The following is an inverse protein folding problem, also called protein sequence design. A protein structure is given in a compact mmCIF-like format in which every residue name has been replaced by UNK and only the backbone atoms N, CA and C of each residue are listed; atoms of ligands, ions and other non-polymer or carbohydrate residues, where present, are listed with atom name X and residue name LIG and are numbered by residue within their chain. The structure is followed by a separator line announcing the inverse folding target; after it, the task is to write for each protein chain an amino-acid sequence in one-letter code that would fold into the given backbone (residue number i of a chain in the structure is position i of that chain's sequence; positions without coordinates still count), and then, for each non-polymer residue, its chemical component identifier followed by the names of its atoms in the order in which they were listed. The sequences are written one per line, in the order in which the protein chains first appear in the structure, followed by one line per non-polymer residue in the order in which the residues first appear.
data_IF_869657771328
#
_entry.id   IF_869657771328
#
_cell.length_a   1.000
_cell.length_b   1.000
_cell.length_c   1.000
_cell.angle_alpha   90.00
_cell.angle_beta   90.00
_cell.angle_gamma   90.00
#
_symmetry.space_group_name_H-M   'P 1'
#
loop_
_entity.id
_entity.type
_entity.pdbx_description
1 polymer ?
#
# COMPACT_ATOMS: atom_id res chain seq x y z
N UNK A 1 -2.29 -46.28 -22.98
CA UNK A 1 -2.96 -45.89 -24.16
C UNK A 1 -3.77 -44.79 -22.96
N UNK A 2 -4.39 -43.75 -23.74
CA UNK A 2 -5.06 -42.73 -22.93
C UNK A 2 -6.31 -43.50 -22.69
N UNK A 3 -7.37 -42.72 -21.06
CA UNK A 3 -8.34 -42.08 -21.17
C UNK A 3 -8.30 -40.77 -20.17
N UNK A 4 -8.61 -39.60 -20.64
CA UNK A 4 -9.47 -38.75 -19.52
C UNK A 4 -10.62 -38.79 -19.99
N UNK A 5 -11.55 -38.20 -18.85
CA UNK A 5 -12.72 -37.36 -18.96
C UNK A 5 -13.73 -37.12 -17.95
N UNK A 6 -13.95 -35.75 -17.06
CA UNK A 6 -14.10 -34.88 -16.31
C UNK A 6 -15.98 -35.45 -16.33
N UNK A 7 -16.05 -35.22 -14.86
CA UNK A 7 -17.57 -34.33 -14.16
C UNK A 7 -18.57 -34.76 -15.02
N UNK A 8 -19.45 -35.02 -14.28
CA UNK A 8 -20.64 -33.64 -13.11
C UNK A 8 -21.08 -34.09 -12.12
N UNK A 9 -21.61 -33.39 -10.90
CA UNK A 9 -22.28 -33.82 -9.82
C UNK A 9 -23.73 -33.31 -9.77
N UNK A 10 -24.35 -33.75 -8.92
CA UNK A 10 -25.25 -33.08 -7.78
C UNK A 10 -26.14 -33.32 -6.63
N UNK A 11 -25.73 -32.63 -5.33
CA UNK A 11 -25.91 -33.55 -4.26
C UNK A 11 -27.40 -33.16 -3.56
N UNK A 12 -28.13 -33.54 -3.54
CA UNK A 12 -29.22 -33.91 -2.83
C UNK A 12 -29.23 -33.77 -1.64
N UNK A 13 -30.10 -32.75 -1.04
CA UNK A 13 -30.53 -32.79 -0.09
C UNK A 13 -32.04 -32.80 0.43
N UNK A 14 -32.14 -34.56 0.94
CA UNK A 14 -33.56 -34.77 1.66
C UNK A 14 -34.05 -35.01 2.43
N UNK A 15 -34.24 -34.37 3.76
CA UNK A 15 -34.87 -34.93 5.08
C UNK A 15 -35.77 -34.17 5.61
N UNK A 16 -36.98 -34.85 6.38
CA UNK A 16 -38.52 -34.38 5.91
C UNK A 16 -38.72 -33.79 7.42
N UNK A 17 -39.92 -32.38 7.10
CA UNK A 17 -40.76 -32.60 8.62
C UNK A 17 -42.12 -33.03 8.59
N UNK A 18 -41.96 -33.50 10.19
CA UNK A 18 -43.66 -33.51 10.35
C UNK A 18 -44.22 -32.55 10.76
N UNK A 19 -45.22 -32.77 10.82
CA UNK A 19 -46.51 -31.28 10.36
C UNK A 19 -47.62 -31.08 11.73
N UNK A 20 -47.32 -30.06 11.90
CA UNK A 20 -48.17 -29.63 13.28
C UNK A 20 -49.20 -27.79 12.83
N UNK A 21 -50.07 -28.32 12.47
CA UNK A 21 -51.38 -26.91 11.74
C UNK A 21 -51.70 -26.31 13.38
N UNK A 22 -51.56 -24.85 13.33
CA UNK A 22 -52.19 -24.12 13.62
C UNK A 22 -52.17 -22.48 13.10
N UNK A 23 -53.46 -22.04 12.62
CA UNK A 23 -53.41 -20.64 11.85
C UNK A 23 -53.03 -19.55 12.61
N UNK A 24 -52.72 -19.02 12.12
CA UNK A 24 -52.46 -17.36 13.08
C UNK A 24 -51.02 -16.69 12.16
N UNK A 25 -51.20 -16.20 11.32
CA UNK A 25 -50.37 -14.94 10.52
C UNK A 25 -48.53 -15.03 10.79
N UNK A 26 -48.18 -16.07 10.48
CA UNK A 26 -46.78 -15.92 10.44
C UNK A 26 -46.18 -14.52 9.53
N UNK A 27 -45.84 -13.63 10.15
CA UNK A 27 -45.08 -12.39 8.73
C UNK A 27 -43.73 -13.17 8.95
N UNK A 28 -43.36 -13.88 7.25
CA UNK A 28 -42.37 -14.35 7.09
C UNK A 28 -41.09 -13.18 7.42
N UNK A 29 -40.51 -13.29 8.40
CA UNK A 29 -39.48 -12.15 8.52
C UNK A 29 -38.37 -12.61 7.08
N UNK A 30 -38.09 -12.48 6.64
CA UNK A 30 -37.14 -12.94 5.41
C UNK A 30 -35.86 -12.67 6.20
N UNK A 31 -35.84 -13.45 7.04
CA UNK A 31 -34.09 -13.62 7.62
C UNK A 31 -33.22 -12.84 6.61
N UNK A 32 -32.42 -11.66 6.50
CA UNK A 32 -31.88 -10.84 5.47
C UNK A 32 -30.40 -12.35 5.13
N UNK A 33 -30.46 -12.84 4.54
CA UNK A 33 -29.31 -14.11 4.47
C UNK A 33 -28.46 -12.66 3.89
N UNK A 34 -27.41 -12.41 4.97
CA UNK A 34 -26.73 -11.24 4.70
C UNK A 34 -25.20 -12.01 3.39
N UNK A 35 -25.73 -11.54 2.58
CA UNK A 35 -24.70 -12.57 1.51
C UNK A 35 -23.54 -12.65 2.54
N UNK A 36 -22.61 -13.27 2.70
CA UNK A 36 -21.49 -13.89 2.78
C UNK A 36 -19.69 -13.60 2.09
N UNK A 37 -20.79 -12.34 1.34
CA UNK A 37 -19.17 -12.20 0.24
C UNK A 37 -18.62 -11.06 0.31
N UNK A 38 -16.86 -11.46 0.23
CA UNK A 38 -15.13 -11.00 0.11
C UNK A 38 -16.14 -10.07 -1.39
N UNK A 39 -15.94 -8.38 -1.54
CA UNK A 39 -15.80 -7.45 -2.31
C UNK A 39 -14.49 -7.97 -2.62
N UNK A 40 -13.70 -7.34 -2.06
CA UNK A 40 -12.39 -7.28 -2.50
C UNK A 40 -11.38 -7.03 -1.76
N UNK A 41 -9.85 -7.48 -1.94
CA UNK A 41 -8.64 -7.74 -1.32
C UNK A 41 -7.58 -7.12 -1.49
N UNK A 42 -6.67 -6.24 -1.13
CA UNK A 42 -5.13 -5.47 -1.48
C UNK A 42 -5.05 -4.93 -0.61
N UNK A 43 -3.69 -4.71 -0.82
CA UNK A 43 -2.64 -3.68 -0.33
C UNK A 43 -2.68 -2.38 -0.19
N UNK A 44 -2.78 -1.78 1.03
CA UNK A 44 -3.15 -0.37 1.16
C UNK A 44 -1.88 0.05 2.60
N UNK A 45 -1.40 1.73 1.76
CA UNK A 45 -0.80 2.16 2.73
C UNK A 45 -1.74 3.51 3.81
N UNK A 46 -0.91 3.65 4.64
CA UNK A 46 -1.48 4.75 5.56
C UNK A 46 -1.24 5.68 5.17
N UNK A 47 -1.58 6.80 5.05
CA UNK A 47 -1.52 8.47 5.26
C UNK A 47 -2.98 9.17 5.70
N UNK A 48 -1.99 9.88 6.30
CA UNK A 48 -2.28 11.07 7.09
C UNK A 48 -3.13 12.18 6.46
N UNK A 49 -4.15 11.95 5.83
CA UNK A 49 -4.78 13.12 4.71
C UNK A 49 -6.82 13.54 5.49
N UNK A 50 -6.55 12.60 6.17
CA UNK A 50 -8.06 12.98 6.43
C UNK A 50 -8.48 14.55 7.42
N UNK A 51 -9.16 15.21 6.88
CA UNK A 51 -9.17 16.57 8.02
C UNK A 51 -10.24 15.98 9.12
N UNK A 52 -9.31 16.21 10.34
CA UNK A 52 -10.50 15.75 11.65
C UNK A 52 -11.41 16.93 12.07
N UNK A 53 -10.98 18.11 12.00
CA UNK A 53 -11.22 19.23 12.41
C UNK A 53 -10.70 19.49 14.28
N UNK A 54 -9.92 18.37 14.88
CA UNK A 54 -9.47 18.16 16.16
C UNK A 54 -7.97 19.47 16.09
N UNK A 55 -7.96 19.48 17.30
CA UNK A 55 -7.31 20.22 17.81
C UNK A 55 -5.76 20.03 17.64
N UNK A 56 -4.63 20.69 17.07
CA UNK A 56 -3.56 19.96 17.11
C UNK A 56 -2.37 21.27 18.10
N UNK A 57 -2.52 22.19 17.59
CA UNK A 57 -1.90 23.42 18.83
C UNK A 57 -1.61 24.48 17.48
N UNK A 58 -0.89 25.19 17.27
CA UNK A 58 -0.46 26.32 16.88
C UNK A 58 0.56 26.66 15.79
N UNK A 59 0.78 27.11 14.60
CA UNK A 59 1.45 27.70 13.79
C UNK A 59 2.25 28.76 13.84
N UNK A 60 3.74 29.99 14.12
CA UNK A 60 3.48 30.85 14.33
C UNK A 60 4.38 30.95 12.70
N UNK A 61 3.60 32.01 12.40
CA UNK A 61 3.94 32.20 10.86
C UNK A 61 4.18 33.90 10.85
N UNK A 62 5.35 34.16 10.48
CA UNK A 62 6.32 35.39 10.61
C UNK A 62 5.85 35.96 8.99
N UNK A 63 5.73 37.13 8.76
CA UNK A 63 5.60 38.13 7.36
C UNK A 63 6.56 38.09 6.55
N UNK A 64 6.73 38.03 5.40
CA UNK A 64 8.05 38.16 5.05
C UNK A 64 8.66 39.35 4.05
N UNK A 65 7.09 40.06 3.84
CA UNK A 65 7.31 41.57 3.27
C UNK A 65 6.45 42.61 4.19
N UNK A 66 6.49 44.05 3.76
CA UNK A 66 5.35 44.79 4.50
C UNK A 66 4.15 45.00 3.43
N UNK A 67 3.00 45.62 4.24
CA UNK A 67 1.89 46.09 3.59
C UNK A 67 0.69 45.08 3.03
N UNK A 68 1.01 44.07 4.08
CA UNK A 68 0.05 42.73 3.71
C UNK A 68 -1.27 43.33 3.97
N UNK A 69 -2.01 44.16 3.53
CA UNK A 69 -3.60 44.65 4.18
C UNK A 69 -4.67 43.31 4.47
N UNK A 70 -5.37 43.57 5.33
CA UNK A 70 -6.22 42.65 5.93
C UNK A 70 -7.54 43.40 5.82
N UNK A 71 -7.47 44.98 6.48
CA UNK A 71 -8.99 45.38 6.47
C UNK A 71 -10.07 44.71 6.33
N UNK A 72 -10.58 44.63 4.19
CA UNK A 72 -11.42 43.88 4.37
C UNK A 72 -11.72 42.24 4.09
N UNK A 73 -12.88 41.36 4.40
CA UNK A 73 -12.88 40.11 4.57
C UNK A 73 -12.08 40.08 2.67
N UNK A 74 -12.25 40.66 1.64
CA UNK A 74 -11.89 40.20 0.75
C UNK A 74 -10.27 40.17 0.56
N UNK A 75 -9.38 41.03 1.42
CA UNK A 75 -7.58 41.41 1.22
C UNK A 75 -7.52 40.20 2.30
N UNK A 76 -8.48 40.05 3.97
CA UNK A 76 -8.07 38.68 4.47
C UNK A 76 -7.95 37.58 3.76
N UNK A 77 -8.83 37.20 2.80
CA UNK A 77 -9.31 35.75 1.79
C UNK A 77 -7.66 35.67 0.97
N UNK A 78 -7.29 37.02 0.27
CA UNK A 78 -6.26 36.59 -0.64
C UNK A 78 -5.00 37.10 0.20
N UNK A 79 -4.71 37.52 1.39
CA UNK A 79 -3.36 36.89 2.40
C UNK A 79 -3.44 35.67 2.70
N UNK A 80 -4.78 34.69 3.57
CA UNK A 80 -4.91 33.76 4.25
C UNK A 80 -4.63 32.50 2.69
N UNK A 81 -5.20 33.12 1.52
CA UNK A 81 -4.42 32.04 0.38
C UNK A 81 -3.33 31.97 0.39
N UNK A 82 -2.52 33.32 0.46
CA UNK A 82 -0.97 33.60 0.21
C UNK A 82 -0.33 32.51 1.47
N UNK A 83 -0.38 32.61 2.28
CA UNK A 83 -0.10 32.24 3.92
C UNK A 83 -0.39 30.32 3.56
N UNK A 84 -1.51 29.99 3.57
CA UNK A 84 -1.73 28.47 3.28
C UNK A 84 -1.00 27.73 1.96
N UNK A 85 -0.51 28.45 0.87
CA UNK A 85 0.29 28.05 -0.13
C UNK A 85 1.74 27.98 0.19
N UNK A 86 2.43 28.10 1.37
CA UNK A 86 3.66 28.77 2.35
C UNK A 86 4.10 27.28 2.35
N UNK A 87 5.58 27.06 2.42
CA UNK A 87 5.99 26.15 2.79
C UNK A 87 5.99 25.46 4.21
N UNK A 88 6.18 26.67 5.32
CA UNK A 88 5.54 26.15 6.55
C UNK A 88 4.79 25.80 6.54
N UNK A 89 3.43 26.17 6.22
CA UNK A 89 1.93 25.47 6.38
C UNK A 89 2.36 24.12 5.33
N UNK A 90 2.72 24.25 4.40
CA UNK A 90 2.50 22.58 3.35
C UNK A 90 3.31 21.83 4.61
N UNK A 91 5.02 22.18 4.92
CA UNK A 91 5.51 20.96 6.40
C UNK A 91 4.33 20.69 7.59
N UNK A 92 3.69 20.96 7.95
CA UNK A 92 2.80 20.62 8.60
C UNK A 92 2.22 19.35 8.68
N UNK A 93 2.50 18.94 7.30
CA UNK A 93 1.96 17.48 6.88
C UNK A 93 2.73 16.53 7.09
N UNK A 94 4.24 16.92 7.39
CA UNK A 94 5.25 16.07 8.08
C UNK A 94 4.80 15.93 9.85
N UNK A 95 3.81 16.54 10.56
CA UNK A 95 4.16 16.39 11.96
C UNK A 95 2.41 15.74 11.93
N UNK A 96 2.07 14.71 10.51
CA UNK A 96 0.28 14.76 10.41
C UNK A 96 -0.53 15.58 10.45
N UNK A 97 -0.49 17.19 10.34
CA UNK A 97 -1.23 18.26 11.17
C UNK A 97 -1.34 19.36 9.81
N UNK A 98 -2.42 20.39 9.89
CA UNK A 98 -3.05 20.77 8.87
C UNK A 98 -3.68 22.43 9.54
N UNK A 99 -3.94 23.11 8.49
CA UNK A 99 -4.65 24.21 8.81
C UNK A 99 -5.46 24.29 7.87
N UNK A 100 -7.06 25.50 7.90
CA UNK A 100 -7.73 25.87 7.40
C UNK A 100 -7.55 27.25 6.75
N UNK A 101 -8.11 27.76 5.71
CA UNK A 101 -7.89 29.08 5.23
C UNK A 101 -9.25 30.08 6.34
N UNK A 102 -10.19 29.40 7.38
CA UNK A 102 -10.72 30.24 7.93
C UNK A 102 -9.83 30.45 9.44
N UNK A 103 -8.92 28.97 10.12
CA UNK A 103 -8.13 29.30 10.82
C UNK A 103 -7.34 30.91 10.44
N UNK A 104 -6.55 30.82 9.44
CA UNK A 104 -5.39 31.67 9.42
C UNK A 104 -6.72 32.83 9.01
N UNK A 105 -7.57 33.33 8.54
CA UNK A 105 -8.56 34.88 8.63
C UNK A 105 -8.91 34.55 10.28
N UNK A 106 -9.16 34.06 10.95
CA UNK A 106 -9.02 34.48 12.62
C UNK A 106 -7.80 34.74 12.91
N UNK A 107 -6.88 34.10 12.41
CA UNK A 107 -5.25 34.90 13.24
C UNK A 107 -4.87 36.30 12.79
N UNK A 108 -5.42 36.72 11.59
CA UNK A 108 -5.51 38.17 10.97
C UNK A 108 -6.09 38.63 11.67
N UNK A 109 -5.66 39.62 12.72
CA UNK A 109 -6.49 40.54 13.66
C UNK A 109 -6.81 42.22 13.27
N UNK A 110 -5.11 42.25 12.86
CA UNK A 110 -4.57 43.35 12.62
C UNK A 110 -5.13 43.86 10.83
N UNK A 111 -5.35 45.02 10.85
CA UNK A 111 -5.88 45.58 9.18
C UNK A 111 -4.65 45.84 8.33
N UNK A 112 -3.22 46.17 8.97
CA UNK A 112 -1.97 45.60 8.23
C UNK A 112 -0.79 44.87 8.58
N UNK A 113 0.14 44.06 8.01
CA UNK A 113 0.96 43.19 8.97
C UNK A 113 1.88 43.90 7.51
N UNK A 114 2.93 44.05 8.71
CA UNK A 114 4.28 44.27 8.18
C UNK A 114 5.43 43.35 8.42
N UNK A 115 6.45 43.44 7.53
CA UNK A 115 7.77 42.34 7.69
C UNK A 115 8.62 42.42 9.12
N UNK A 116 8.73 41.01 9.54
CA UNK A 116 8.86 40.20 10.29
C UNK A 116 8.13 40.08 11.59
N UNK A 117 6.36 41.09 11.75
CA UNK A 117 5.11 40.47 12.65
C UNK A 117 4.86 39.00 12.48
N UNK A 118 4.13 38.66 13.30
CA UNK A 118 3.57 37.51 13.67
C UNK A 118 2.66 37.45 13.65
N UNK A 119 1.77 36.22 13.31
CA UNK A 119 0.34 35.58 13.82
C UNK A 119 0.81 33.88 13.77
N UNK A 120 -0.32 33.70 15.04
CA UNK A 120 -0.55 32.24 15.42
C UNK A 120 -1.30 31.53 14.74
N UNK A 121 -1.22 30.49 14.11
CA UNK A 121 -2.19 30.22 13.42
C UNK A 121 -2.45 28.36 13.99
N UNK A 122 -4.57 28.36 14.36
CA UNK A 122 -4.52 27.28 14.68
C UNK A 122 -4.23 25.88 13.71
N UNK A 123 -4.14 25.14 14.30
CA UNK A 123 -3.67 23.81 13.28
C UNK A 123 -4.67 22.27 14.28
N UNK A 124 -4.90 21.48 13.30
CA UNK A 124 -5.64 20.62 13.31
C UNK A 124 -5.02 19.04 13.27
N UNK A 125 -5.25 18.21 13.43
CA UNK A 125 -4.83 16.95 13.60
C UNK A 125 -4.99 16.24 11.82
N UNK A 126 -4.75 15.64 10.91
CA UNK A 126 -4.58 14.77 10.21
C UNK A 126 -4.79 13.47 10.56
N UNK A 127 -5.85 13.02 9.93
CA UNK A 127 -6.27 11.87 10.49
C UNK A 127 -5.89 10.47 9.51
N UNK A 128 -5.62 9.15 10.15
CA UNK A 128 -5.24 8.40 9.23
C UNK A 128 -6.42 7.70 7.97
N UNK A 129 -5.92 7.57 7.40
CA UNK A 129 -6.79 7.18 5.86
C UNK A 129 -5.94 5.43 5.43
N UNK A 130 -6.44 4.36 4.76
CA UNK A 130 -5.82 3.63 4.16
C UNK A 130 -6.25 3.56 2.96
N UNK A 131 -4.99 4.29 1.91
CA UNK A 131 -5.09 4.14 0.29
C UNK A 131 -4.44 2.72 0.04
N UNK A 132 -5.45 2.28 -1.46
CA UNK A 132 -5.16 1.12 -1.61
C UNK A 132 -3.78 1.34 -3.03
N UNK A 133 -3.21 0.72 -2.87
CA UNK A 133 -1.81 0.33 -3.41
C UNK A 133 -1.59 -0.59 -4.58
N UNK A 134 -1.09 -0.19 -5.95
CA UNK A 134 -1.14 -1.46 -6.56
C UNK A 134 0.51 -2.14 -6.52
N UNK A 135 1.55 -1.34 -6.18
CA UNK A 135 3.30 -1.67 -6.19
C UNK A 135 3.59 -0.82 -4.70
N UNK A 136 4.53 -1.67 -4.35
CA UNK A 136 5.22 -1.07 -3.21
C UNK A 136 6.73 -2.18 -3.20
N UNK A 137 7.63 -1.39 -2.87
CA UNK A 137 8.98 -2.15 -2.45
C UNK A 137 8.52 -2.57 -1.61
N UNK A 138 9.87 -4.20 -1.38
CA UNK A 138 10.07 -4.77 -0.60
C UNK A 138 9.99 -4.10 0.66
N UNK A 139 10.44 -4.46 2.09
CA UNK A 139 10.99 -3.41 3.55
C UNK A 139 9.23 -2.74 3.43
N UNK A 140 8.38 -2.68 2.74
CA UNK A 140 7.44 -1.29 3.19
C UNK A 140 6.09 -2.00 3.98
N UNK A 141 5.89 -1.11 5.21
CA UNK A 141 4.94 -1.66 5.69
C UNK A 141 3.70 -1.23 5.24
N UNK A 142 2.66 -2.33 5.65
CA UNK A 142 1.31 -2.00 4.83
C UNK A 142 -0.02 -2.26 5.24
N UNK A 143 -1.11 -2.43 5.12
CA UNK A 143 -2.08 -3.51 5.39
C UNK A 143 -3.06 -4.26 4.25
N UNK A 144 -3.05 -5.11 4.96
CA UNK A 144 -4.21 -6.34 4.14
C UNK A 144 -5.19 -5.44 4.48
N UNK A 145 -6.03 -5.30 3.57
CA UNK A 145 -7.55 -4.98 3.67
C UNK A 145 -8.33 -5.69 3.07
N UNK A 146 -9.04 -6.20 3.44
CA UNK A 146 -10.38 -7.41 2.89
C UNK A 146 -12.11 -6.59 2.72
N UNK A 147 -12.54 -6.14 2.13
CA UNK A 147 -13.92 -5.46 2.66
C UNK A 147 -15.02 -6.88 1.70
N UNK A 148 -16.18 -6.84 2.30
CA UNK A 148 -17.33 -7.42 2.72
C UNK A 148 -18.21 -7.02 2.39
N UNK A 149 -19.67 -7.49 1.60
CA UNK A 149 -21.09 -7.01 1.65
C UNK A 149 -21.64 -7.14 2.91
N UNK A 150 -21.68 -5.74 3.16
CA UNK A 150 -22.71 -5.33 4.59
C UNK A 150 -22.02 -5.45 5.59
N UNK A 151 -22.79 -4.79 6.80
CA UNK A 151 -22.18 -5.05 8.44
C UNK A 151 -22.57 -6.02 8.49
N UNK A 152 -23.45 -7.04 8.22
CA UNK A 152 -23.83 -8.77 9.51
C UNK A 152 -22.95 -9.94 9.25
N UNK A 153 -21.30 -9.18 9.16
CA UNK A 153 -20.50 -10.18 9.21
C UNK A 153 -19.42 -10.17 10.64
N UNK A 154 -19.79 -8.87 11.02
CA UNK A 154 -18.91 -8.36 12.21
C UNK A 154 -18.72 -9.72 13.35
N UNK A 155 -18.90 -10.50 13.77
CA UNK A 155 -18.62 -11.61 14.61
C UNK A 155 -17.71 -12.36 13.60
N UNK A 156 -17.74 -12.60 12.15
CA UNK A 156 -16.74 -13.59 11.25
C UNK A 156 -15.60 -12.79 11.21
N UNK A 157 -14.33 -13.99 10.49
CA UNK A 157 -12.95 -13.74 10.48
C UNK A 157 -12.65 -13.47 8.73
N UNK A 158 -12.26 -12.84 8.44
CA UNK A 158 -11.38 -13.26 7.42
C UNK A 158 -10.12 -13.94 6.97
N UNK A 159 -9.92 -14.70 6.18
CA UNK A 159 -8.26 -15.33 5.82
C UNK A 159 -8.02 -15.02 4.90
N UNK A 160 -6.55 -14.10 4.78
CA UNK A 160 -6.25 -14.04 3.59
C UNK A 160 -5.11 -14.66 3.16
N UNK A 161 -4.58 -15.06 2.12
CA UNK A 161 -3.15 -15.54 1.68
C UNK A 161 -2.71 -14.85 0.32
N UNK A 162 -1.49 -14.94 0.65
CA UNK A 162 -0.62 -13.55 -0.28
C UNK A 162 -0.05 -14.63 -1.41
N UNK A 163 0.17 -14.80 -2.40
CA UNK A 163 0.42 -15.42 -3.45
C UNK A 163 1.63 -14.67 -4.23
N UNK A 164 2.56 -14.95 -4.49
CA UNK A 164 3.34 -14.57 -5.63
C UNK A 164 3.06 -14.63 -6.76
N UNK A 165 2.92 -13.55 -7.87
CA UNK A 165 2.43 -13.07 -9.28
C UNK A 165 3.37 -14.06 -10.15
N UNK A 166 4.24 -13.53 -10.31
CA UNK A 166 5.08 -14.10 -11.83
C UNK A 166 6.31 -15.47 -10.95
N UNK A 167 6.41 -15.56 -9.58
CA UNK A 167 7.37 -16.60 -9.23
C UNK A 167 8.86 -16.24 -9.30
N UNK A 168 8.97 -15.09 -8.88
CA UNK A 168 10.42 -14.12 -9.07
C UNK A 168 11.47 -15.07 -7.82
N UNK A 169 10.38 -14.44 -6.45
CA UNK A 169 11.04 -15.00 -5.12
C UNK A 169 10.86 -16.46 -5.00
N UNK A 170 9.88 -17.34 -4.95
CA UNK A 170 9.48 -18.56 -4.62
C UNK A 170 9.42 -19.22 -5.68
N UNK A 171 9.86 -19.48 -7.01
CA UNK A 171 10.51 -19.79 -8.50
C UNK A 171 9.44 -20.34 -8.80
N UNK A 172 7.95 -20.30 -7.85
CA UNK A 172 6.70 -20.78 -9.14
C UNK A 172 5.49 -19.37 -8.88
N UNK A 173 4.91 -19.73 -10.07
CA UNK A 173 3.99 -18.39 -10.26
C UNK A 173 2.99 -19.08 -9.15
N UNK A 174 2.11 -17.61 -8.62
CA UNK A 174 1.07 -18.54 -7.75
C UNK A 174 1.26 -19.30 -6.20
N UNK A 175 2.84 -19.39 -6.11
CA UNK A 175 3.23 -20.05 -4.58
C UNK A 175 2.92 -18.91 -3.64
N UNK A 176 2.66 -19.23 -2.46
CA UNK A 176 2.80 -18.76 -1.35
C UNK A 176 3.58 -17.75 -0.63
N UNK A 177 3.57 -16.50 -0.72
CA UNK A 177 4.35 -15.45 -0.19
C UNK A 177 4.52 -15.07 1.34
N UNK A 178 4.91 -15.89 2.41
CA UNK A 178 5.38 -15.28 3.54
C UNK A 178 5.81 -13.96 3.37
N UNK A 179 4.88 -13.17 4.93
CA UNK A 179 5.66 -12.06 4.98
C UNK A 179 5.57 -11.98 6.72
N UNK A 180 5.54 -11.09 7.07
CA UNK A 180 5.23 -10.29 8.61
C UNK A 180 4.07 -9.96 8.76
N UNK A 181 3.62 -10.64 9.79
CA UNK A 181 2.27 -9.72 10.30
C UNK A 181 3.16 -8.76 12.02
N UNK A 182 2.56 -7.70 11.90
CA UNK A 182 3.06 -6.65 12.78
C UNK A 182 2.09 -6.20 13.09
N UNK A 183 2.23 -4.99 14.88
CA UNK A 183 1.43 -4.84 14.96
C UNK A 183 0.89 -3.54 14.78
N UNK A 184 -0.47 -2.76 14.87
CA UNK A 184 -0.35 -1.22 14.97
C UNK A 184 0.54 -0.42 15.20
N UNK A 185 1.23 -0.56 16.22
CA UNK A 185 2.64 0.46 17.00
C UNK A 185 3.49 0.08 15.84
N UNK A 186 3.76 -0.99 15.57
CA UNK A 186 5.09 -1.32 14.76
C UNK A 186 4.73 -0.29 13.36
N UNK A 187 3.72 0.00 12.47
CA UNK A 187 3.44 0.46 11.75
C UNK A 187 4.10 2.05 11.48
N UNK A 188 4.31 2.62 12.70
CA UNK A 188 4.67 4.23 12.76
C UNK A 188 5.88 4.45 13.48
N UNK A 189 6.44 2.91 13.71
CA UNK A 189 8.01 2.57 14.43
C UNK A 189 8.96 3.03 13.17
N UNK A 190 9.83 3.17 13.43
CA UNK A 190 11.18 2.91 12.52
C UNK A 190 11.79 1.33 12.08
N UNK A 191 11.53 0.79 10.89
CA UNK A 191 12.60 -0.95 10.85
C UNK A 191 13.51 -0.28 11.49
N UNK A 192 14.05 -1.09 12.67
CA UNK A 192 15.28 -1.54 12.90
C UNK A 192 16.55 -1.95 12.13
N UNK A 193 17.65 -1.42 11.43
CA UNK A 193 18.22 -1.08 11.19
C UNK A 193 19.59 -2.27 10.81
N UNK A 194 19.24 -3.01 12.21
CA UNK A 194 20.16 -4.00 12.24
C UNK A 194 19.45 -5.65 13.64
N UNK A 195 19.72 -6.29 13.06
CA UNK A 195 18.96 -7.87 13.48
C UNK A 195 17.77 -8.06 13.27
N UNK A 196 16.98 -9.17 14.00
CA UNK A 196 15.98 -9.27 13.39
C UNK A 196 14.65 -8.05 13.83
N UNK A 197 14.28 -8.35 12.75
CA UNK A 197 12.96 -7.11 12.47
C UNK A 197 11.22 -7.69 13.75
N UNK A 198 11.09 -6.88 14.03
CA UNK A 198 9.73 -7.55 14.80
C UNK A 198 8.21 -8.35 13.71
N UNK A 199 7.85 -8.92 14.31
CA UNK A 199 6.75 -9.57 13.72
C UNK A 199 6.86 -10.92 13.57
N UNK A 200 5.57 -11.41 13.42
CA UNK A 200 5.26 -13.09 12.99
C UNK A 200 5.37 -13.33 12.12
N UNK A 201 6.01 -14.35 11.53
CA UNK A 201 5.82 -14.45 9.86
C UNK A 201 4.63 -16.16 9.58
N UNK A 202 4.02 -15.09 8.33
CA UNK A 202 2.78 -15.95 8.02
C UNK A 202 2.64 -15.82 6.53
N UNK A 203 2.03 -17.53 6.75
CA UNK A 203 1.57 -17.40 5.08
C UNK A 203 -0.21 -17.00 5.28
N UNK A 204 -0.51 -17.28 6.50
CA UNK A 204 -2.24 -16.97 6.36
C UNK A 204 -2.50 -15.98 7.17
N UNK A 205 -3.43 -15.20 6.84
CA UNK A 205 -3.57 -13.79 7.81
C UNK A 205 -4.79 -13.98 8.16
N UNK A 206 -5.45 -13.84 9.82
CA UNK A 206 -6.83 -14.05 10.42
C UNK A 206 -7.11 -12.41 10.59
N UNK A 207 -8.27 -11.84 10.50
CA UNK A 207 -8.30 -10.80 10.90
C UNK A 207 -10.16 -10.52 11.45
N UNK A 208 -10.90 -9.87 12.24
CA UNK A 208 -11.97 -9.74 12.75
C UNK A 208 -12.58 -8.87 11.58
N UNK A 209 -13.51 -8.91 11.04
CA UNK A 209 -14.40 -8.04 10.86
C UNK A 209 -15.01 -6.93 11.31
N UNK A 210 -14.41 -5.84 10.72
CA UNK A 210 -15.12 -4.90 11.99
C UNK A 210 -15.98 -3.36 10.40
N UNK A 211 -16.92 -3.29 11.05
CA UNK A 211 -17.54 -2.35 9.57
C UNK A 211 -17.77 -2.56 8.65
N UNK A 212 -17.61 -3.87 8.22
CA UNK A 212 -17.71 -4.68 6.98
C UNK A 212 -16.17 -4.22 6.34
N UNK A 213 -15.18 -4.59 7.01
CA UNK A 213 -13.31 -4.17 6.30
C UNK A 213 -12.72 -5.04 7.81
N UNK A 214 -12.09 -5.70 7.05
CA UNK A 214 -10.51 -6.61 8.03
C UNK A 214 -9.36 -5.24 7.45
N UNK A 215 -8.63 -5.08 8.35
CA UNK A 215 -7.18 -4.68 8.28
C UNK A 215 -6.08 -5.28 9.19
N UNK A 216 -5.01 -5.34 8.70
CA UNK A 216 -4.29 -6.78 8.89
C UNK A 216 -2.98 -6.24 9.42
N UNK A 217 -2.42 -5.16 10.03
CA UNK A 217 -0.81 -4.95 10.21
C UNK A 217 0.36 -5.47 9.23
N UNK A 218 0.86 -5.08 8.42
CA UNK A 218 1.66 -6.02 7.47
C UNK A 218 3.20 -5.54 7.42
N UNK A 219 4.89 -6.26 7.13
CA UNK A 219 5.70 -5.54 6.82
C UNK A 219 6.45 -6.70 5.54
N UNK A 220 6.20 -6.14 4.35
CA UNK A 220 6.47 -6.94 3.04
C UNK A 220 7.95 -7.18 3.37
N UNK A 221 7.77 -8.75 3.63
CA UNK A 221 9.69 -8.97 4.21
C UNK A 221 9.34 -10.34 5.19
N UNK A 222 10.39 -10.97 4.75
CA UNK A 222 10.53 -12.41 5.58
C UNK A 222 11.48 -11.42 6.64
N UNK A 223 11.65 -12.72 7.99
CA UNK A 223 12.06 -12.34 9.05
C UNK A 223 13.33 -12.06 9.17
N UNK A 224 14.09 -12.82 8.08
CA UNK A 224 15.68 -12.76 8.08
C UNK A 224 16.20 -11.26 7.00
N UNK A 225 17.00 -10.77 7.31
CA UNK A 225 17.51 -9.89 6.86
C UNK A 225 18.57 -10.46 5.23
N UNK A 226 18.86 -11.62 5.70
CA UNK A 226 19.82 -12.82 4.79
C UNK A 226 18.72 -12.89 3.27
N UNK A 227 17.11 -13.52 3.87
CA UNK A 227 16.40 -14.16 3.20
C UNK A 227 15.81 -12.78 2.21
N UNK A 228 16.03 -11.17 3.05
CA UNK A 228 15.60 -10.26 2.05
C UNK A 228 16.45 -10.08 0.73
N UNK A 229 17.63 -10.27 1.32
CA UNK A 229 19.12 -9.69 0.37
C UNK A 229 18.60 -10.82 -1.14
N UNK A 230 18.16 -11.62 -0.63
CA UNK A 230 17.87 -12.99 -1.48
C UNK A 230 16.42 -12.76 -2.49
N UNK A 231 16.15 -12.17 -1.84
CA UNK A 231 14.37 -11.57 -2.30
C UNK A 231 14.91 -10.26 -3.12
N UNK A 232 15.46 -9.54 -2.85
CA UNK A 232 15.94 -8.21 -4.20
C UNK A 232 16.98 -8.63 -4.77
N UNK A 233 17.35 -9.72 -4.27
CA UNK A 233 18.55 -10.24 -5.87
C UNK A 233 17.74 -10.44 -6.86
N UNK A 234 16.97 -11.91 -6.54
CA UNK A 234 15.87 -12.43 -7.32
C UNK A 234 14.97 -11.89 -8.52
N UNK A 235 14.29 -10.64 -7.36
CA UNK A 235 13.17 -9.71 -8.11
C UNK A 235 14.40 -8.78 -8.82
N UNK A 236 15.45 -8.13 -8.68
CA UNK A 236 16.25 -7.27 -9.83
C UNK A 236 17.25 -7.88 -10.92
N UNK A 237 17.41 -9.48 -10.56
CA UNK A 237 17.63 -10.27 -11.93
C UNK A 237 16.43 -10.45 -12.64
N UNK A 238 15.52 -10.62 -12.10
CA UNK A 238 14.39 -10.79 -13.26
C UNK A 238 14.31 -12.64 -13.48
N UNK A 239 13.25 -12.74 -14.21
CA UNK A 239 13.04 -14.44 -14.59
C UNK A 239 13.72 -14.50 -15.83
N UNK A 240 14.91 -15.22 -15.24
CA UNK A 240 15.87 -16.13 -16.56
C UNK A 240 14.71 -16.71 -18.31
N UNK A 241 15.29 -15.85 -18.91
CA UNK A 241 14.35 -15.65 -20.36
C UNK A 241 15.33 -16.65 -21.29
N UNK A 242 15.69 -17.47 -20.89
CA UNK A 242 16.89 -18.41 -21.43
C UNK A 242 17.90 -18.44 -21.64
N UNK A 243 18.59 -19.06 -22.49
CA UNK A 243 20.20 -18.81 -22.57
C UNK A 243 20.37 -18.24 -24.02
N UNK A 244 20.64 -16.86 -24.18
CA UNK A 244 21.10 -16.31 -25.40
C UNK A 244 22.33 -15.98 -25.82
N UNK A 245 22.73 -16.62 -27.24
CA UNK A 245 24.29 -16.75 -27.56
C UNK A 245 24.51 -15.70 -28.14
N UNK A 246 25.56 -15.29 -27.90
CA UNK A 246 26.21 -13.83 -28.17
C UNK A 246 27.42 -14.48 -29.08
N UNK A 247 27.00 -13.73 -30.82
CA UNK A 247 28.30 -14.01 -31.22
C UNK A 247 29.26 -12.84 -31.37
N UNK A 248 30.62 -12.76 -31.33
CA UNK A 248 31.30 -12.16 -31.23
C UNK A 248 31.95 -11.59 -32.54
N UNK A 249 31.69 -9.95 -33.26
CA UNK A 249 31.45 -10.00 -34.51
C UNK A 249 33.64 -9.62 -34.52
N UNK A 250 34.37 -9.89 -33.81
CA UNK A 250 35.73 -9.97 -34.31
C UNK A 250 36.94 -10.67 -32.41
N UNK A 251 38.24 -10.77 -32.74
CA UNK A 251 38.72 -10.78 -31.58
C UNK A 251 38.63 -9.68 -30.43
N UNK A 252 38.46 -10.31 -29.17
CA UNK A 252 38.23 -9.81 -28.14
C UNK A 252 39.08 -10.27 -27.04
N UNK A 253 40.58 -9.73 -26.29
CA UNK A 253 41.04 -10.14 -25.49
C UNK A 253 40.55 -9.97 -24.00
N UNK A 254 40.25 -11.09 -23.64
CA UNK A 254 39.56 -11.15 -21.88
C UNK A 254 40.73 -11.50 -21.44
N UNK A 255 41.75 -10.58 -20.71
CA UNK A 255 43.04 -10.45 -20.01
C UNK A 255 43.07 -10.57 -18.41
N UNK A 256 41.77 -9.80 -17.93
CA UNK A 256 41.85 -9.17 -16.73
C UNK A 256 40.34 -9.46 -16.41
N UNK A 257 39.93 -9.20 -15.24
CA UNK A 257 38.92 -8.88 -14.35
C UNK A 257 37.96 -7.17 -15.25
N UNK A 258 39.19 -6.43 -15.21
CA UNK A 258 38.07 -5.01 -16.03
C UNK A 258 38.20 -5.49 -17.98
N UNK A 259 38.77 -6.50 -18.60
CA UNK A 259 38.46 -6.85 -19.39
C UNK A 259 37.15 -7.36 -19.49
N UNK A 260 36.90 -8.64 -18.92
CA UNK A 260 35.64 -9.10 -18.39
C UNK A 260 34.21 -8.31 -18.41
N UNK A 261 34.76 -7.88 -17.41
CA UNK A 261 33.53 -6.34 -17.03
C UNK A 261 32.98 -5.82 -18.05
N UNK A 262 34.03 -5.00 -18.98
CA UNK A 262 33.33 -4.04 -19.99
C UNK A 262 33.52 -4.91 -21.47
N UNK A 263 33.81 -6.28 -21.53
CA UNK A 263 32.96 -7.01 -22.13
C UNK A 263 31.46 -7.75 -22.13
N UNK A 264 31.43 -7.73 -20.67
CA UNK A 264 30.01 -8.33 -20.65
C UNK A 264 28.86 -6.92 -20.01
N UNK A 265 29.66 -6.10 -19.49
CA UNK A 265 28.70 -4.42 -20.03
C UNK A 265 28.18 -4.21 -21.35
N UNK A 266 29.57 -4.82 -22.36
CA UNK A 266 28.84 -4.19 -24.29
C UNK A 266 27.76 -5.46 -24.96
N UNK A 267 27.67 -6.51 -24.08
CA UNK A 267 27.33 -7.71 -24.33
C UNK A 267 25.74 -7.28 -23.65
N UNK A 268 25.74 -6.68 -22.53
CA UNK A 268 24.54 -6.10 -22.30
C UNK A 268 23.93 -5.38 -22.50
N UNK A 269 24.84 -4.25 -23.07
CA UNK A 269 24.33 -2.94 -23.91
C UNK A 269 23.76 -3.24 -25.14
N UNK A 270 24.23 -4.65 -26.32
CA UNK A 270 23.91 -4.92 -27.54
C UNK A 270 22.38 -5.95 -27.36
N UNK A 271 22.23 -6.46 -26.04
CA UNK A 271 21.64 -7.47 -26.07
C UNK A 271 20.14 -6.52 -25.94
N UNK A 272 19.80 -5.33 -24.93
CA UNK A 272 19.24 -4.00 -24.75
C UNK A 272 18.50 -3.34 -25.94
N UNK A 273 19.99 -3.32 -26.99
CA UNK A 273 19.21 -2.33 -28.19
C UNK A 273 18.63 -3.92 -29.26
N UNK A 274 18.60 -4.76 -29.18
CA UNK A 274 18.03 -5.89 -29.75
C UNK A 274 18.88 -5.87 -30.92
N UNK A 275 20.11 -5.85 -30.99
CA UNK A 275 21.45 -5.99 -32.41
C UNK A 275 21.15 -7.23 -33.10
N UNK A 276 20.89 -7.41 -34.10
CA UNK A 276 20.54 -8.75 -35.16
C UNK A 276 21.73 -9.82 -34.78
N UNK A 277 22.45 -9.93 -34.18
CA UNK A 277 23.72 -10.77 -33.60
C UNK A 277 23.43 -11.90 -32.20
N UNK A 278 22.05 -11.44 -31.64
CA UNK A 278 21.46 -11.80 -30.62
C UNK A 278 20.52 -13.39 -30.89
N UNK A 279 20.81 -14.03 -31.56
CA UNK A 279 19.31 -15.12 -31.58
C UNK A 279 19.20 -15.51 -30.00
N UNK A 280 17.92 -15.61 -29.37
CA UNK A 280 17.27 -16.44 -28.77
C UNK A 280 16.96 -17.94 -28.60
N UNK A 281 17.50 -18.68 -27.93
CA UNK A 281 17.33 -20.15 -28.21
C UNK A 281 16.04 -20.48 -27.33
N UNK A 282 14.96 -20.83 -27.79
CA UNK A 282 13.69 -21.42 -27.59
C UNK A 282 14.67 -23.03 -26.90
N UNK A 283 14.95 -23.45 -25.99
CA UNK A 283 15.12 -24.89 -25.11
C UNK A 283 13.59 -25.59 -25.54
N UNK A 284 13.68 -26.33 -26.12
CA UNK A 284 12.58 -27.47 -25.76
C UNK A 284 12.73 -28.35 -24.51
#
# INVERSE_FOLDING_TARGET
MHDYQEAQGIIEAEQPSTPQVNEGKTVSIVQDSSVEELLDAYFAKKEYTKQTGEAAGTLEYKFGGNGNKTATDAEKEKIAKIILGKPAVKALTDKKEYTTLEAIKQALSKEVYNKDEKINIQTFKLGAELKKITSAPLDTKLYLVAKTAGSGLSDKQATIIIKEKDGLIKGSAGAVLPILEISEEQMDQATPTTGEVPGTEKSKFTGKIENGTVKIPVHLRPKSDDELKQWKEKISKGKEDGEYTYKFGGENKVTDENSKKRVAEAILKNAKNGNTNNEKRCTL
#
